data_IF_338454048482
#
_entry.id   IF_338454048482
#
_cell.length_a   1.000
_cell.length_b   1.000
_cell.length_c   1.000
_cell.angle_alpha   90.00
_cell.angle_beta   90.00
_cell.angle_gamma   90.00
#
_symmetry.space_group_name_H-M   'P 1'
#
loop_
_entity.id
_entity.type
_entity.pdbx_description
1 polymer ?
#
# COMPACT_ATOMS: atom_id res chain seq x y z
N UNK A 1 24.33 7.51 -22.11
CA UNK A 1 24.31 6.91 -20.51
C UNK A 1 23.14 7.99 -20.55
N UNK A 2 22.02 7.23 -19.80
CA UNK A 2 21.01 7.34 -19.31
C UNK A 2 20.33 6.10 -18.72
N UNK A 3 20.80 5.79 -17.66
CA UNK A 3 20.44 5.14 -16.36
C UNK A 3 20.68 5.87 -15.23
N UNK A 4 19.23 6.20 -15.16
CA UNK A 4 19.40 7.32 -13.35
C UNK A 4 18.06 7.70 -12.69
N UNK A 5 16.77 7.02 -13.10
CA UNK A 5 15.48 7.08 -13.07
C UNK A 5 14.89 5.73 -12.42
N UNK A 6 15.39 4.55 -13.05
CA UNK A 6 15.00 3.31 -13.02
C UNK A 6 15.15 3.29 -11.38
N UNK A 7 16.54 3.00 -10.58
CA UNK A 7 17.00 3.01 -9.42
C UNK A 7 16.18 3.92 -8.32
N UNK A 8 16.31 5.15 -8.50
CA UNK A 8 15.42 6.06 -7.50
C UNK A 8 13.86 5.72 -7.52
N UNK A 9 13.29 5.19 -8.60
CA UNK A 9 11.53 4.98 -8.62
C UNK A 9 11.44 3.58 -7.84
N UNK A 10 12.26 2.77 -7.96
CA UNK A 10 12.74 1.61 -7.24
C UNK A 10 12.69 1.52 -5.55
N UNK A 11 14.07 2.22 -5.23
CA UNK A 11 14.34 2.85 -3.94
C UNK A 11 13.13 3.67 -3.07
N UNK A 12 12.49 4.48 -3.88
CA UNK A 12 11.41 5.08 -3.30
C UNK A 12 9.87 4.18 -3.54
N UNK A 13 9.67 3.25 -4.36
CA UNK A 13 8.75 2.40 -4.32
C UNK A 13 8.96 1.58 -2.82
N UNK A 14 10.14 1.20 -2.53
CA UNK A 14 10.93 0.02 -1.08
C UNK A 14 10.32 0.83 0.00
N UNK A 15 10.70 2.17 0.03
CA UNK A 15 10.01 3.10 1.03
C UNK A 15 9.12 3.13 1.12
N UNK A 16 8.36 3.72 0.41
CA UNK A 16 6.40 3.53 0.42
C UNK A 16 6.44 2.50 1.07
N UNK A 17 6.47 1.13 0.76
CA UNK A 17 5.62 -0.32 1.21
C UNK A 17 6.38 -0.71 2.54
N UNK A 18 7.71 -0.43 3.24
CA UNK A 18 8.19 -0.37 4.45
C UNK A 18 7.43 0.72 5.18
N UNK A 19 6.59 2.05 5.04
CA UNK A 19 5.80 2.35 5.81
C UNK A 19 4.84 2.39 5.78
N UNK A 20 4.02 1.51 4.45
CA UNK A 20 2.49 1.17 4.85
C UNK A 20 2.20 0.07 5.25
N UNK A 21 3.44 -1.06 5.97
CA UNK A 21 3.66 -2.37 6.38
C UNK A 21 3.94 -1.82 7.82
N UNK A 22 4.84 -0.71 8.47
CA UNK A 22 4.19 0.11 9.91
C UNK A 22 3.01 0.55 10.36
N UNK A 23 2.33 1.03 9.17
CA UNK A 23 0.95 1.36 9.45
C UNK A 23 -0.09 0.96 9.51
N UNK A 24 0.12 -0.29 8.80
CA UNK A 24 -1.26 -1.27 8.95
C UNK A 24 -0.41 -2.31 10.13
N UNK A 25 0.75 -2.46 10.97
CA UNK A 25 1.37 -3.13 11.65
C UNK A 25 0.16 -2.22 12.94
N UNK A 26 0.71 -0.93 13.00
CA UNK A 26 -0.02 -0.24 14.27
C UNK A 26 -1.65 -0.05 14.35
N UNK A 27 -2.17 -0.16 13.22
CA UNK A 27 -3.67 0.14 12.76
C UNK A 27 -4.18 -1.11 13.29
N UNK A 28 -3.83 -2.32 13.04
CA UNK A 28 -4.17 -3.43 13.07
C UNK A 28 -4.71 -3.62 14.75
N UNK A 29 -3.88 -3.02 15.77
CA UNK A 29 -4.17 -2.75 16.71
C UNK A 29 -5.59 -1.97 17.03
N UNK A 30 -6.09 -1.21 15.99
CA UNK A 30 -7.17 -0.27 16.38
C UNK A 30 -8.50 -0.91 15.60
N UNK A 31 -8.18 -1.84 14.80
CA UNK A 31 -9.26 -2.53 13.36
C UNK A 31 -9.84 -1.38 12.84
N UNK A 32 -9.34 -0.56 12.06
CA UNK A 32 -9.77 0.57 11.27
C UNK A 32 -9.36 0.38 9.52
N UNK A 33 -10.38 0.37 8.99
CA UNK A 33 -9.78 1.02 7.64
C UNK A 33 -9.26 1.79 7.21
N UNK A 34 -8.24 2.08 6.06
CA UNK A 34 -6.89 2.93 5.96
C UNK A 34 -7.18 3.51 4.86
N UNK A 35 -7.25 4.31 4.16
CA UNK A 35 -7.34 4.52 3.04
C UNK A 35 -6.17 5.35 2.73
N UNK A 36 -5.25 5.44 1.19
CA UNK A 36 -3.76 6.45 0.95
C UNK A 36 -3.81 5.94 -0.35
N UNK A 37 -3.33 6.92 -1.54
CA UNK A 37 -2.37 6.69 -2.66
C UNK A 37 -1.18 5.81 -2.87
N UNK A 38 -1.68 4.97 -3.47
CA UNK A 38 -0.01 4.25 -3.92
C UNK A 38 -0.02 4.49 -5.53
N UNK A 39 1.70 3.99 -5.72
CA UNK A 39 1.76 3.44 -6.72
C UNK A 39 1.10 2.72 -7.46
N UNK A 40 0.83 2.20 -8.97
CA UNK A 40 0.98 1.60 -9.26
C UNK A 40 1.68 -0.07 -9.41
N UNK A 41 3.06 0.53 -9.69
CA UNK A 41 3.74 -0.71 -9.26
C UNK A 41 3.98 -1.33 -7.99
N UNK A 42 3.09 -0.34 -7.41
CA UNK A 42 3.15 -1.20 -5.83
C UNK A 42 2.00 -2.17 -5.06
N UNK A 43 1.39 -2.23 -6.28
CA UNK A 43 -0.12 -2.69 -6.04
C UNK A 43 0.51 -4.39 -5.68
N UNK A 44 0.74 -5.52 -6.36
CA UNK A 44 1.05 -6.20 -5.44
C UNK A 44 1.82 -6.75 -4.29
N UNK A 45 3.06 -5.66 -3.98
CA UNK A 45 3.49 -5.54 -2.41
C UNK A 45 2.70 -5.38 -1.64
N UNK A 46 1.68 -4.52 -1.96
CA UNK A 46 0.81 -3.34 -0.81
C UNK A 46 -0.58 -4.98 -0.99
N UNK A 47 -0.71 -5.62 -1.22
CA UNK A 47 -1.98 -6.69 -1.26
C UNK A 47 -0.99 -7.49 -0.43
N UNK A 48 0.05 -8.05 -0.61
CA UNK A 48 0.92 -9.24 0.07
C UNK A 48 0.99 -8.46 2.12
N UNK A 49 1.22 -7.05 1.72
CA UNK A 49 1.52 -6.24 3.10
C UNK A 49 0.03 -6.24 3.60
N UNK A 50 -1.16 -6.30 2.85
CA UNK A 50 -2.40 -5.99 3.63
C UNK A 50 -3.09 -7.36 3.96
N UNK A 51 -2.65 -8.44 3.42
CA UNK A 51 -2.83 -10.01 4.01
C UNK A 51 -2.31 -10.03 4.85
N UNK A 52 -0.93 -9.69 5.36
CA UNK A 52 0.02 -9.98 6.54
C UNK A 52 -0.28 -9.78 7.77
N UNK A 53 -1.70 -9.03 7.44
CA UNK A 53 -1.92 -7.79 8.66
C UNK A 53 -3.35 -8.33 8.79
N UNK A 54 -3.73 -9.33 8.07
CA UNK A 54 -5.49 -9.34 8.18
C UNK A 54 -5.87 -8.06 7.54
N UNK A 55 -5.54 -7.93 6.22
CA UNK A 55 -6.59 -6.26 5.59
C UNK A 55 -6.92 -7.10 4.49
N UNK A 56 -8.00 -6.69 3.83
CA UNK A 56 -7.81 -6.95 2.46
C UNK A 56 -7.80 -5.37 1.66
N UNK A 57 -7.94 -5.65 0.30
CA UNK A 57 -6.97 -4.41 -0.24
C UNK A 57 -7.90 -4.35 -1.22
N UNK A 58 -8.65 -2.89 -1.51
CA UNK A 58 -9.53 -2.95 -2.55
C UNK A 58 -9.09 -1.42 -3.34
N UNK A 59 -8.79 -1.54 -4.84
CA UNK A 59 -8.19 -0.35 -5.34
C UNK A 59 -8.91 0.44 -6.13
N UNK A 60 -8.86 1.92 -6.23
CA UNK A 60 -9.55 2.52 -7.43
C UNK A 60 -8.71 3.14 -8.61
N UNK A 61 -9.00 3.26 -9.19
CA UNK A 61 -8.30 4.67 -10.09
C UNK A 61 -8.61 5.90 -9.69
N UNK A 62 -7.58 6.75 -9.47
CA UNK A 62 -7.55 8.26 -9.43
C UNK A 62 -6.92 8.93 -10.82
N UNK A 63 -7.50 10.20 -10.68
CA UNK A 63 -6.69 10.93 -11.80
C UNK A 63 -4.99 11.12 -12.09
N UNK A 64 -4.39 10.59 -11.12
CA UNK A 64 -3.17 11.15 -11.46
C UNK A 64 -2.57 9.91 -12.11
N UNK A 65 -1.99 10.29 -13.12
CA UNK A 65 -1.53 8.67 -14.13
C UNK A 65 -0.46 7.79 -13.24
N UNK A 66 -0.41 6.22 -12.86
CA UNK A 66 0.29 5.03 -12.51
C UNK A 66 0.17 5.29 -10.93
N UNK A 67 -1.07 6.07 -10.47
CA UNK A 67 -1.41 6.08 -8.90
C UNK A 67 -2.60 4.97 -8.92
N UNK A 68 -3.56 4.79 -8.10
CA UNK A 68 -4.25 4.24 -7.50
C UNK A 68 -4.47 4.49 -5.68
N UNK A 69 -5.92 4.77 -5.68
CA UNK A 69 -6.34 4.91 -4.47
C UNK A 69 -6.83 3.29 -3.81
N UNK A 70 -5.54 3.19 -2.56
CA UNK A 70 -6.18 1.67 -1.99
C UNK A 70 -6.82 1.87 -0.79
N UNK A 71 -7.91 1.29 -0.62
CA UNK A 71 -8.47 0.76 1.17
C UNK A 71 -8.35 -0.05 1.75
N UNK A 72 -7.58 -0.32 2.53
CA UNK A 72 -7.43 -1.18 3.31
C UNK A 72 -8.17 -1.70 4.49
N UNK A 73 -9.01 -2.60 4.66
CA UNK A 73 -9.82 -2.84 5.43
C UNK A 73 -9.69 -4.23 6.50
N UNK A 74 -9.74 -4.10 7.67
CA UNK A 74 -9.83 -4.89 8.18
C UNK A 74 -10.69 -6.78 7.80
N UNK A 75 -10.51 -7.89 7.93
CA UNK A 75 -10.62 -9.02 7.70
C UNK A 75 -11.71 -9.61 8.85
N UNK A 76 -11.11 -9.28 10.00
CA UNK A 76 -11.55 -9.85 11.02
C UNK A 76 -12.60 -8.59 12.40
N UNK A 77 -13.59 -8.25 12.02
CA UNK A 77 -14.42 -6.84 12.75
C UNK A 77 -14.47 -8.22 14.01
N UNK A 78 -14.12 -8.11 15.30
CA UNK A 78 -14.67 -8.31 15.89
C UNK A 78 -16.09 -7.77 16.61
N UNK A 79 -17.31 -8.82 16.99
CA UNK A 79 -18.38 -8.41 16.89
C UNK A 79 -18.43 -8.28 18.78
#
# INVERSE_FOLDING_TARGET
MHEGTAGVDEWTAGFEMGRLDQQLAALILRDRPVGLTIRSVNRTQAAAIARRHGYELRLRPVEEPGREWAVFSPMFSPV
#
